data_IF_607809788991
#
_entry.id   IF_607809788991
#
_cell.length_a   1.000
_cell.length_b   1.000
_cell.length_c   1.000
_cell.angle_alpha   90.00
_cell.angle_beta   90.00
_cell.angle_gamma   90.00
#
_symmetry.space_group_name_H-M   'P 1'
#
loop_
_entity.id
_entity.type
_entity.pdbx_description
1 polymer ?
#
# COMPACT_ATOMS: atom_id res chain seq x y z
N UNK A 1 24.98 -15.96 -5.53
CA UNK A 1 24.28 -16.24 -4.03
C UNK A 1 22.72 -14.93 -3.60
N UNK A 2 23.09 -13.70 -4.33
CA UNK A 2 22.24 -12.66 -4.35
C UNK A 2 20.73 -13.56 -4.89
N UNK A 3 20.83 -13.68 -6.20
CA UNK A 3 19.53 -13.75 -6.52
C UNK A 3 18.62 -15.13 -5.93
N UNK A 4 19.26 -16.24 -5.45
CA UNK A 4 19.04 -17.07 -3.93
C UNK A 4 18.57 -16.59 -3.22
N UNK A 5 19.20 -15.48 -2.62
CA UNK A 5 18.58 -14.81 -1.39
C UNK A 5 17.15 -14.07 -1.28
N UNK A 6 17.11 -13.27 -2.82
CA UNK A 6 15.76 -12.59 -3.19
C UNK A 6 14.63 -13.77 -3.20
N UNK A 7 14.92 -14.82 -3.74
CA UNK A 7 13.40 -16.15 -3.57
C UNK A 7 13.60 -16.30 -2.98
N UNK A 8 14.92 -16.97 -1.49
CA UNK A 8 14.18 -16.72 -0.48
C UNK A 8 13.32 -16.18 0.51
N UNK A 9 14.04 -14.82 0.16
CA UNK A 9 13.26 -13.77 1.33
C UNK A 9 11.75 -13.57 0.99
N UNK A 10 11.44 -13.12 -0.30
CA UNK A 10 10.10 -13.18 -0.97
C UNK A 10 9.41 -14.70 -0.58
N UNK A 11 10.01 -15.85 -0.86
CA UNK A 11 9.33 -16.57 -0.61
C UNK A 11 8.81 -16.90 1.04
N UNK A 12 9.96 -16.37 1.96
CA UNK A 12 9.76 -16.73 3.04
C UNK A 12 8.87 -15.17 3.59
N UNK A 13 8.52 -14.25 3.13
CA UNK A 13 7.66 -13.23 3.16
C UNK A 13 6.01 -13.45 2.82
N UNK A 14 5.96 -14.65 1.70
CA UNK A 14 4.58 -14.83 1.08
C UNK A 14 4.10 -15.75 2.32
N UNK A 15 4.98 -16.99 2.45
CA UNK A 15 4.82 -18.09 3.27
C UNK A 15 4.25 -17.89 4.74
N UNK A 16 5.18 -16.42 5.25
CA UNK A 16 4.48 -16.10 6.79
C UNK A 16 3.68 -15.51 6.88
N UNK A 17 3.51 -14.27 5.89
CA UNK A 17 2.22 -13.09 5.53
C UNK A 17 1.04 -14.29 5.85
N UNK A 18 0.96 -15.26 4.82
CA UNK A 18 -0.40 -16.10 4.27
C UNK A 18 -0.80 -17.20 5.70
N UNK A 19 0.05 -17.39 6.61
CA UNK A 19 0.18 -18.10 7.93
C UNK A 19 0.20 -17.14 8.68
N UNK A 20 0.14 -15.65 9.13
CA UNK A 20 -0.45 -15.15 10.11
C UNK A 20 -2.08 -14.36 9.56
N UNK A 21 -2.24 -14.39 8.29
CA UNK A 21 -3.66 -14.19 7.68
C UNK A 21 -4.14 -15.24 8.44
N UNK A 22 -3.82 -16.49 7.97
CA UNK A 22 -4.53 -17.74 7.92
C UNK A 22 -4.93 -17.61 9.69
N UNK A 23 -4.15 -17.64 10.73
CA UNK A 23 -4.42 -17.44 11.93
C UNK A 23 -4.90 -16.33 12.55
N UNK A 24 -5.17 -15.16 11.48
CA UNK A 24 -5.91 -14.19 12.06
C UNK A 24 -5.31 -13.26 13.05
N UNK A 25 -3.92 -13.24 13.09
CA UNK A 25 -2.81 -12.76 13.74
C UNK A 25 -2.57 -11.39 13.17
N UNK A 26 -1.89 -11.36 12.01
CA UNK A 26 -1.79 -10.00 11.24
C UNK A 26 -2.42 -10.39 9.61
N UNK A 27 -2.91 -9.19 9.26
CA UNK A 27 -3.53 -8.93 7.89
C UNK A 27 -3.51 -7.59 7.22
N UNK A 28 -2.60 -7.80 6.10
CA UNK A 28 -2.17 -6.08 5.33
C UNK A 28 -3.84 -5.23 5.03
N UNK A 29 -4.67 -5.53 4.74
CA UNK A 29 -5.66 -5.00 4.61
C UNK A 29 -6.22 -4.38 5.11
N UNK A 30 -6.52 -3.02 5.53
CA UNK A 30 -6.94 -2.12 6.71
C UNK A 30 -8.72 -2.69 6.80
N UNK A 31 -9.27 -3.20 5.76
CA UNK A 31 -10.39 -3.26 5.38
C UNK A 31 -11.34 -4.24 5.93
N UNK A 32 -9.97 -5.48 6.16
CA UNK A 32 -10.51 -6.93 6.82
C UNK A 32 -10.08 -6.97 8.22
N UNK A 33 -8.86 -6.01 8.93
CA UNK A 33 -8.44 -6.19 10.13
C UNK A 33 -9.68 -5.56 10.99
N UNK A 34 -11.39 -5.12 10.50
CA UNK A 34 -12.15 -4.73 11.50
C UNK A 34 -12.95 -6.33 11.20
N UNK A 35 -13.13 -6.61 10.04
CA UNK A 35 -13.87 -7.84 10.17
C UNK A 35 -13.33 -9.13 10.93
N UNK A 36 -12.09 -8.95 10.88
CA UNK A 36 -11.77 -10.47 12.01
C UNK A 36 -12.23 -10.74 13.53
N UNK A 37 -12.73 -10.01 13.96
CA UNK A 37 -13.36 -10.14 15.42
C UNK A 37 -14.76 -10.65 15.26
N UNK A 38 -15.13 -10.53 14.16
CA UNK A 38 -16.89 -10.85 13.65
C UNK A 38 -16.50 -12.82 13.77
N UNK A 39 -15.31 -13.12 12.70
CA UNK A 39 -14.69 -14.26 12.74
C UNK A 39 -14.17 -14.95 14.06
N UNK A 40 -13.29 -14.46 15.07
CA UNK A 40 -12.65 -14.77 15.98
C UNK A 40 -13.71 -15.41 17.28
N UNK A 41 -14.67 -14.11 17.24
CA UNK A 41 -15.88 -14.26 18.28
C UNK A 41 -17.49 -15.24 17.41
N UNK A 42 -16.70 -15.55 16.53
CA UNK A 42 -17.61 -16.87 15.86
C UNK A 42 -19.01 -16.35 15.41
N UNK A 43 -19.17 -14.86 14.99
CA UNK A 43 -20.19 -14.49 14.60
C UNK A 43 -20.33 -14.33 13.28
N UNK A 44 -19.36 -14.65 12.40
CA UNK A 44 -18.74 -15.05 10.97
C UNK A 44 -17.77 -16.14 10.72
N UNK A 45 -18.81 -16.88 9.44
CA UNK A 45 -18.28 -18.03 9.44
C UNK A 45 -16.93 -18.14 8.17
N UNK A 46 -15.90 -18.88 8.13
CA UNK A 46 -14.76 -18.58 7.10
C UNK A 46 -14.96 -18.65 6.24
N UNK A 47 -16.09 -19.15 5.28
CA UNK A 47 -16.19 -18.57 3.64
C UNK A 47 -16.92 -17.36 3.78
N UNK A 48 -17.50 -16.80 4.58
CA UNK A 48 -17.58 -15.27 4.51
C UNK A 48 -16.76 -14.17 5.11
N UNK A 49 -15.72 -14.86 5.59
CA UNK A 49 -14.23 -14.56 5.75
C UNK A 49 -13.75 -14.37 4.43
N UNK A 50 -13.70 -15.37 4.11
CA UNK A 50 -12.34 -15.57 2.72
C UNK A 50 -13.10 -14.66 1.45
N UNK A 51 -14.16 -15.04 1.54
CA UNK A 51 -15.11 -14.29 0.40
C UNK A 51 -15.17 -12.61 0.64
N UNK A 52 -15.02 -12.01 1.72
CA UNK A 52 -14.61 -10.24 2.28
C UNK A 52 -13.46 -10.74 2.01
N UNK A 53 -12.43 -11.45 2.26
CA UNK A 53 -11.39 -10.79 1.99
C UNK A 53 -10.51 -10.74 0.92
N UNK A 54 -11.06 -11.94 -0.43
CA UNK A 54 -11.08 -11.62 -1.67
C UNK A 54 -11.55 -10.10 -2.01
N UNK A 55 -13.17 -9.98 -1.87
CA UNK A 55 -13.69 -8.66 -2.03
C UNK A 55 -13.26 -7.21 -2.86
N UNK A 56 -12.54 -7.06 -1.09
CA UNK A 56 -11.92 -5.88 -1.04
C UNK A 56 -10.69 -6.09 -1.16
N UNK A 57 -9.81 -6.80 -1.73
CA UNK A 57 -8.15 -7.61 -1.83
C UNK A 57 -8.28 -7.38 -3.53
N UNK A 58 -8.37 -8.08 -4.13
CA UNK A 58 -8.46 -8.41 -5.55
C UNK A 58 -8.61 -7.57 -6.52
N UNK A 59 -9.19 -6.53 -5.95
CA UNK A 59 -9.52 -5.07 -7.12
C UNK A 59 -7.97 -4.53 -6.96
N UNK A 60 -7.66 -4.18 -5.59
CA UNK A 60 -6.18 -3.76 -5.27
C UNK A 60 -4.77 -4.02 -5.70
N UNK A 61 -4.74 -5.58 -5.88
CA UNK A 61 -3.82 -6.66 -6.36
C UNK A 61 -3.93 -6.38 -7.68
N UNK A 62 -4.85 -6.74 -8.74
CA UNK A 62 -5.12 -6.41 -9.91
C UNK A 62 -4.86 -5.33 -10.67
N UNK A 63 -5.53 -3.93 -9.89
CA UNK A 63 -5.57 -2.56 -10.48
C UNK A 63 -4.67 -2.04 -9.88
N UNK A 64 -3.97 -2.42 -8.99
CA UNK A 64 -3.19 -1.03 -8.57
C UNK A 64 -1.54 -1.61 -8.24
N UNK A 65 -1.48 -2.92 -7.64
CA UNK A 65 -0.62 -3.66 -6.93
C UNK A 65 0.19 -4.09 -8.53
N UNK A 66 0.00 -5.25 -8.95
CA UNK A 66 0.67 -5.73 -10.08
C UNK A 66 0.74 -4.54 -11.54
N UNK A 67 -0.23 -3.64 -12.20
CA UNK A 67 0.65 -2.74 -13.02
C UNK A 67 1.84 -1.84 -12.10
N UNK A 68 1.27 -1.70 -11.00
CA UNK A 68 2.59 -0.41 -10.73
C UNK A 68 4.16 -1.28 -10.57
N UNK A 69 3.69 -2.79 -10.09
CA UNK A 69 4.65 -3.77 -9.97
C UNK A 69 5.70 -3.74 -11.35
N UNK A 70 4.98 -3.80 -12.18
CA UNK A 70 5.22 -4.02 -13.43
C UNK A 70 6.22 -3.12 -14.16
N UNK A 71 5.31 -1.54 -13.76
CA UNK A 71 6.37 -0.35 -14.79
C UNK A 71 7.47 -0.30 -13.62
N UNK A 72 7.57 -0.45 -12.42
CA UNK A 72 8.73 -0.48 -11.89
C UNK A 72 9.94 -0.86 -11.93
N UNK A 73 9.43 -2.24 -12.25
CA UNK A 73 9.85 -3.74 -12.27
C UNK A 73 10.62 -4.29 -10.77
N UNK A 74 10.14 -3.67 -9.72
CA UNK A 74 10.00 -3.85 -8.01
C UNK A 74 8.33 -4.51 -7.66
N UNK A 75 8.26 -5.09 -6.69
CA UNK A 75 7.24 -5.45 -6.39
C UNK A 75 6.30 -4.51 -5.27
N UNK A 76 5.45 -3.96 -5.80
CA UNK A 76 4.66 -3.18 -4.38
C UNK A 76 4.03 -3.73 -3.67
N UNK A 77 3.89 -3.80 -2.27
CA UNK A 77 3.86 -4.55 -1.28
C UNK A 77 2.44 -5.37 -1.25
N UNK A 78 1.52 -4.24 -2.46
CA UNK A 78 0.00 -4.48 -1.95
C UNK A 78 -0.32 -5.74 -2.73
N UNK A 79 0.54 -6.15 -3.64
CA UNK A 79 0.55 -7.19 -4.66
C UNK A 79 0.81 -8.17 -3.84
N UNK A 80 1.63 -8.84 -3.06
CA UNK A 80 2.15 -10.02 -1.90
C UNK A 80 1.65 -10.08 -1.25
N UNK A 81 0.97 -9.18 0.18
CA UNK A 81 0.11 -8.94 1.15
C UNK A 81 -0.99 -9.07 1.13
N UNK A 82 -1.79 -8.43 0.08
CA UNK A 82 -3.02 -8.92 -0.16
C UNK A 82 -3.58 -9.92 -0.67
N UNK A 83 -2.76 -10.54 -1.55
CA UNK A 83 -3.03 -12.01 -2.27
C UNK A 83 -2.72 -12.65 -1.04
N UNK A 84 -1.43 -12.58 -0.33
CA UNK A 84 -1.56 -13.81 1.39
C UNK A 84 -2.79 -13.53 2.03
N UNK A 85 -3.06 -12.41 2.22
CA UNK A 85 -4.70 -12.62 3.10
C UNK A 85 -5.14 -13.17 2.32
N UNK A 86 -5.69 -12.82 1.18
CA UNK A 86 -6.37 -14.19 0.72
C UNK A 86 -6.20 -15.46 0.40
N UNK A 87 -5.17 -15.68 0.33
CA UNK A 87 -4.81 -17.58 0.55
C UNK A 87 -4.83 -17.67 1.69
N UNK A 88 -4.61 -16.94 3.05
CA UNK A 88 -4.60 -17.15 4.41
C UNK A 88 -6.03 -17.34 4.79
N UNK A 89 -6.95 -16.69 4.33
CA UNK A 89 -8.39 -16.73 4.89
C UNK A 89 -9.07 -17.75 4.04
N UNK A 90 -8.76 -18.08 3.25
CA UNK A 90 -9.54 -19.38 2.64
C UNK A 90 -8.55 -20.51 2.49
N UNK A 91 -7.76 -20.79 3.05
CA UNK A 91 -7.28 -21.91 3.68
C UNK A 91 -7.85 -22.28 4.74
N UNK A 92 -8.08 -23.75 5.41
CA UNK A 92 -9.34 -23.95 6.54
C UNK A 92 -8.32 -23.58 7.54
N UNK A 93 -9.03 -23.20 8.85
CA UNK A 93 -8.15 -22.51 10.26
C UNK A 93 -8.03 -24.21 10.79
N UNK A 94 -7.04 -24.99 10.23
CA UNK A 94 -6.02 -26.56 11.12
C UNK A 94 -4.66 -26.13 10.84
N UNK A 95 -4.18 -27.03 11.51
CA UNK A 95 -2.85 -27.23 11.18
C UNK A 95 -2.70 -27.82 10.29
N UNK A 96 -3.22 -28.23 9.36
CA UNK A 96 -2.81 -28.82 7.78
C UNK A 96 -2.90 -27.05 6.85
N UNK A 97 -4.27 -26.87 7.12
CA UNK A 97 -4.89 -25.77 6.38
C UNK A 97 -3.58 -24.53 6.81
N UNK A 98 -3.10 -24.29 8.14
CA UNK A 98 -1.72 -23.18 8.51
C UNK A 98 -0.65 -23.74 7.32
N UNK A 99 -0.42 -24.72 7.62
CA UNK A 99 0.86 -25.49 6.24
C UNK A 99 0.70 -25.25 4.95
N UNK A 100 -0.29 -25.59 4.57
CA UNK A 100 -1.15 -25.46 3.09
C UNK A 100 -0.79 -24.29 2.81
N UNK A 101 -1.19 -22.80 3.68
CA UNK A 101 -1.69 -21.58 3.37
C UNK A 101 0.01 -21.01 3.03
N UNK A 102 1.03 -21.70 3.91
CA UNK A 102 2.40 -21.16 4.32
C UNK A 102 2.96 -21.58 2.87
N UNK A 103 2.84 -23.01 2.39
CA UNK A 103 3.25 -23.09 0.97
C UNK A 103 3.16 -22.86 -0.41
N UNK A 104 1.58 -22.32 -0.20
CA UNK A 104 1.23 -21.39 -1.34
C UNK A 104 1.25 -20.17 -1.06
N UNK A 105 1.74 -19.51 -0.30
CA UNK A 105 2.32 -18.01 -0.37
C UNK A 105 3.48 -17.86 -0.44
N UNK A 106 4.24 -19.09 -0.05
CA UNK A 106 5.89 -19.38 -0.45
C UNK A 106 5.89 -19.15 -2.27
N UNK A 107 4.99 -20.04 -2.91
CA UNK A 107 4.91 -20.52 -4.37
C UNK A 107 4.78 -19.10 -4.80
N UNK A 108 3.31 -18.54 -4.55
CA UNK A 108 2.86 -17.15 -4.65
C UNK A 108 4.15 -16.28 -5.15
N UNK A 109 4.87 -15.88 -3.73
CA UNK A 109 6.12 -14.87 -3.73
C UNK A 109 6.86 -15.30 -4.62
N UNK A 110 7.20 -16.22 -4.53
CA UNK A 110 8.55 -16.69 -5.71
C UNK A 110 7.57 -16.83 -7.56
N UNK A 111 6.65 -17.34 -7.27
CA UNK A 111 5.85 -16.53 -8.84
C UNK A 111 5.86 -15.13 -9.53
N UNK A 112 5.77 -14.66 -8.25
CA UNK A 112 5.03 -13.30 -8.47
C UNK A 112 6.61 -12.58 -8.59
N UNK A 113 7.77 -12.84 -8.41
CA UNK A 113 8.98 -12.13 -8.63
C UNK A 113 9.33 -12.78 -9.45
N UNK A 114 9.32 -14.44 -10.38
CA UNK A 114 9.63 -14.55 -12.22
C UNK A 114 8.69 -14.54 -12.43
N UNK A 115 7.97 -13.84 -12.13
CA UNK A 115 6.78 -13.45 -13.41
C UNK A 115 6.56 -12.41 -13.63
N UNK A 116 7.08 -11.17 -12.73
CA UNK A 116 7.41 -9.98 -13.61
C UNK A 116 8.77 -9.63 -14.20
N UNK A 117 9.69 -10.64 -14.08
CA UNK A 117 10.60 -11.01 -15.21
C UNK A 117 10.07 -11.54 -17.02
N UNK A 118 9.52 -12.37 -17.03
CA UNK A 118 8.46 -12.99 -17.73
C UNK A 118 7.61 -12.09 -18.28
N UNK A 119 6.91 -11.31 -16.98
CA UNK A 119 5.91 -10.40 -18.02
C UNK A 119 6.88 -9.28 -18.96
N UNK A 120 7.93 -8.46 -18.53
CA UNK A 120 8.66 -7.89 -18.98
C UNK A 120 9.04 -8.39 -20.26
N UNK A 121 9.59 -9.44 -20.49
CA UNK A 121 10.15 -10.64 -21.53
C UNK A 121 9.33 -10.96 -22.41
N UNK A 122 7.89 -10.53 -22.21
CA UNK A 122 6.84 -10.77 -23.23
C UNK A 122 6.35 -9.43 -23.62
N UNK A 123 6.50 -8.47 -22.64
CA UNK A 123 6.25 -7.16 -23.51
C UNK A 123 7.62 -6.68 -24.73
N UNK A 124 8.50 -7.23 -24.28
CA UNK A 124 10.01 -6.81 -25.38
C UNK A 124 9.58 -7.81 -26.65
N UNK A 125 8.37 -8.53 -26.57
CA UNK A 125 8.40 -9.74 -27.94
C UNK A 125 7.76 -9.01 -28.72
N UNK A 126 6.15 -8.07 -28.19
CA UNK A 126 5.26 -7.23 -28.61
C UNK A 126 5.65 -6.13 -29.42
N UNK A 127 5.19 -6.14 -30.61
CA UNK A 127 5.60 -5.51 -32.28
C UNK A 127 4.94 -4.01 -31.57
N UNK A 128 4.60 -3.72 -30.33
CA UNK A 128 3.83 -2.35 -29.91
C UNK A 128 4.48 -2.71 -28.42
N UNK A 129 5.50 -2.04 -28.12
CA UNK A 129 5.65 -2.39 -26.71
C UNK A 129 5.53 -1.34 -26.01
N UNK A 130 4.08 -1.50 -24.88
CA UNK A 130 3.06 -0.59 -24.47
C UNK A 130 3.77 -1.22 -22.41
N UNK A 131 4.75 -1.59 -22.56
CA UNK A 131 5.20 -1.44 -21.09
C UNK A 131 5.19 -0.06 -20.23
N UNK A 132 6.16 1.13 -20.99
CA UNK A 132 6.50 2.08 -20.54
C UNK A 132 6.00 2.79 -20.44
N UNK A 133 4.46 3.01 -21.17
CA UNK A 133 2.92 3.92 -21.40
C UNK A 133 2.22 3.13 -20.14
N UNK A 134 2.51 2.33 -19.34
CA UNK A 134 1.66 1.76 -18.29
C UNK A 134 2.32 2.36 -17.09
N UNK A 135 3.75 2.55 -17.37
CA UNK A 135 3.70 3.75 -16.11
C UNK A 135 3.29 4.91 -15.49
N UNK A 136 2.43 5.34 -16.87
CA UNK A 136 1.61 6.56 -16.33
C UNK A 136 0.53 5.93 -15.40
N UNK A 137 0.30 4.68 -15.31
CA UNK A 137 -1.11 4.89 -14.40
C UNK A 137 0.08 5.05 -12.69
N UNK A 138 1.31 4.87 -12.27
CA UNK A 138 1.48 4.83 -11.29
C UNK A 138 1.54 6.71 -11.29
N UNK A 139 1.83 7.35 -11.88
CA UNK A 139 1.98 8.69 -11.89
C UNK A 139 0.71 9.54 -11.15
N UNK A 140 -0.57 9.39 -11.82
CA UNK A 140 -1.97 9.11 -10.59
C UNK A 140 -1.91 9.08 -9.50
N UNK A 141 -1.23 7.93 -9.15
CA UNK A 141 -1.25 7.39 -8.13
C UNK A 141 -0.34 8.27 -7.07
N UNK A 142 0.66 8.30 -7.08
CA UNK A 142 1.96 9.31 -6.98
C UNK A 142 1.18 10.96 -6.50
N UNK A 143 0.35 11.20 -6.93
CA UNK A 143 -0.44 12.76 -6.93
C UNK A 143 -0.98 12.43 -5.93
N UNK A 144 -1.69 11.10 -6.00
CA UNK A 144 -2.99 10.72 -4.89
C UNK A 144 -2.92 10.74 -3.80
N UNK A 145 -1.33 10.38 -3.28
CA UNK A 145 -0.91 9.78 -2.05
C UNK A 145 -0.50 11.39 -1.75
N UNK A 146 -0.23 12.37 -2.44
CA UNK A 146 0.20 13.36 -2.07
C UNK A 146 -0.93 14.20 -1.57
N UNK A 147 -1.91 14.01 -1.66
CA UNK A 147 -3.27 14.73 -2.03
C UNK A 147 -4.41 13.91 -0.47
N UNK A 148 -4.31 12.79 -0.01
CA UNK A 148 -5.23 12.04 1.00
C UNK A 148 -4.96 12.54 2.14
N UNK A 149 -4.06 13.32 2.78
CA UNK A 149 -4.36 14.22 4.12
C UNK A 149 -5.20 15.24 3.89
N UNK A 150 -5.39 15.71 2.86
CA UNK A 150 -6.58 16.34 2.70
C UNK A 150 -7.78 16.10 3.02
N UNK A 151 -8.24 15.19 2.13
CA UNK A 151 -9.09 14.52 1.82
C UNK A 151 -9.46 13.91 3.20
N UNK A 152 -8.06 13.35 4.07
CA UNK A 152 -8.42 13.26 5.57
C UNK A 152 -9.05 14.20 6.38
N UNK A 153 -8.39 14.84 6.34
CA UNK A 153 -8.75 16.33 7.55
C UNK A 153 -10.49 16.59 6.48
N UNK A 154 -10.56 17.02 5.48
CA UNK A 154 -12.33 17.50 4.60
C UNK A 154 -12.98 16.41 5.61
N UNK A 155 -13.01 14.75 5.49
CA UNK A 155 -13.99 14.43 6.09
C UNK A 155 -14.19 14.03 7.36
N UNK A 156 -12.58 14.36 8.12
CA UNK A 156 -13.15 14.38 9.16
C UNK A 156 -13.36 16.17 10.13
N UNK A 157 -13.12 17.29 9.73
CA UNK A 157 -12.83 18.30 9.70
C UNK A 157 -14.07 19.45 9.49
N UNK A 158 -14.49 19.01 7.87
CA UNK A 158 -15.31 19.37 7.06
C UNK A 158 -13.82 20.26 5.95
N UNK A 159 -15.26 20.78 4.75
CA UNK A 159 -14.12 21.12 3.37
C UNK A 159 -13.75 22.42 3.78
N UNK A 160 -13.75 23.27 4.66
CA UNK A 160 -12.64 24.56 4.49
C UNK A 160 -11.71 24.25 5.11
N UNK A 161 -11.42 23.43 6.14
CA UNK A 161 -9.55 22.48 6.73
C UNK A 161 -9.51 22.13 6.02
N UNK A 162 -10.11 20.93 5.03
CA UNK A 162 -9.31 20.10 3.56
C UNK A 162 -8.76 21.14 2.84
N UNK A 163 -9.62 21.93 2.57
CA UNK A 163 -8.89 23.17 1.42
C UNK A 163 -8.02 23.79 1.73
N UNK A 164 -7.96 24.22 3.08
CA UNK A 164 -6.75 24.85 4.25
C UNK A 164 -4.96 23.28 3.71
N UNK A 165 -5.43 22.38 4.00
CA UNK A 165 -4.93 21.44 4.23
C UNK A 165 -4.35 21.32 2.35
N UNK A 166 -5.01 21.12 1.77
CA UNK A 166 -4.71 20.89 0.43
C UNK A 166 -3.90 22.14 -0.19
N UNK A 167 -4.44 23.07 -0.08
CA UNK A 167 -3.72 24.38 -0.37
C UNK A 167 -2.20 24.74 0.24
N UNK A 168 -1.73 24.87 1.30
CA UNK A 168 -0.47 24.11 2.29
C UNK A 168 0.47 23.15 1.84
N UNK A 169 -0.27 21.64 1.31
CA UNK A 169 0.27 20.77 0.50
C UNK A 169 0.88 20.84 -0.76
N UNK A 170 -0.03 22.03 -1.86
CA UNK A 170 -0.13 22.43 -3.02
C UNK A 170 1.06 23.53 -2.73
N UNK A 171 1.39 24.41 -1.90
CA UNK A 171 2.36 25.49 -1.21
C UNK A 171 3.87 24.75 -1.69
N UNK A 172 3.65 23.42 -0.33
CA UNK A 172 5.02 22.73 -0.24
C UNK A 172 5.47 22.27 -0.98
N UNK A 173 4.43 21.49 -2.03
CA UNK A 173 4.50 20.71 -3.39
C UNK A 173 5.42 21.90 -4.35
N UNK A 174 5.12 23.17 -4.41
CA UNK A 174 5.50 24.12 -5.03
C UNK A 174 7.30 24.67 -4.96
N UNK A 175 7.21 25.16 -3.44
CA UNK A 175 8.19 25.28 -2.91
C UNK A 175 9.11 24.41 -3.68
N UNK A 176 9.50 23.37 -3.05
CA UNK A 176 10.15 22.14 -3.31
C UNK A 176 10.79 21.93 -4.46
N UNK A 177 9.25 22.10 -5.62
CA UNK A 177 9.61 22.09 -7.19
C UNK A 177 10.45 23.12 -7.66
N UNK A 178 10.54 24.01 -6.66
CA UNK A 178 11.49 25.17 -7.23
C UNK A 178 12.26 25.41 -6.78
N UNK A 179 13.25 25.10 -5.28
CA UNK A 179 14.37 25.25 -4.65
C UNK A 179 14.29 24.02 -3.99
N UNK A 180 14.00 22.15 -3.86
CA UNK A 180 14.39 22.03 -3.27
C UNK A 180 15.51 21.04 -3.60
N UNK A 181 16.36 21.82 -4.60
CA UNK A 181 17.84 21.31 -4.54
C UNK A 181 18.67 21.83 -4.06
N UNK A 182 19.54 21.51 -3.16
CA UNK A 182 20.11 21.68 -2.05
C UNK A 182 21.68 21.64 -1.96
N UNK A 183 22.80 23.01 -2.68
CA UNK A 183 23.97 22.26 -2.87
C UNK A 183 24.85 22.15 -1.65
N UNK A 184 25.16 21.35 -0.79
CA UNK A 184 26.06 21.02 0.32
C UNK A 184 27.27 21.51 -0.13
N UNK A 185 27.91 21.06 -1.39
CA UNK A 185 29.21 21.20 -1.64
C UNK A 185 29.23 21.52 -3.49
N UNK A 186 30.31 21.68 -3.93
CA UNK A 186 30.79 21.76 -5.49
C UNK A 186 30.19 20.00 -6.53
N UNK A 187 30.31 19.07 -5.48
CA UNK A 187 30.01 17.80 -6.05
C UNK A 187 28.94 16.94 -5.20
N UNK A 188 28.32 17.75 -4.72
CA UNK A 188 26.65 17.19 -3.71
C UNK A 188 25.75 18.18 -3.28
N UNK A 189 24.68 17.59 -4.14
CA UNK A 189 23.77 17.85 -4.19
C UNK A 189 22.32 17.13 -3.71
N UNK A 190 21.45 17.81 -2.43
CA UNK A 190 20.13 17.23 -2.09
C UNK A 190 19.51 17.90 -2.91
N UNK A 191 18.40 16.17 -3.62
CA UNK A 191 17.38 16.81 -4.32
C UNK A 191 16.33 16.32 -3.36
N UNK A 192 15.22 17.18 -2.82
CA UNK A 192 14.28 16.76 -1.74
C UNK A 192 13.49 16.55 -3.19
N UNK A 193 12.17 15.07 -2.73
CA UNK A 193 11.43 15.13 -3.97
C UNK A 193 9.84 15.82 -3.29
N UNK A 194 9.52 16.43 -4.21
CA UNK A 194 8.18 17.10 -4.24
C UNK A 194 7.15 16.58 -3.67
N UNK A 195 6.77 15.35 -4.19
CA UNK A 195 5.30 15.12 -3.54
C UNK A 195 5.56 14.38 -1.95
N UNK A 196 6.93 13.42 -1.86
CA UNK A 196 7.05 13.57 -0.63
C UNK A 196 7.12 14.39 0.17
N UNK A 197 7.38 15.46 0.12
CA UNK A 197 7.26 16.52 1.14
C UNK A 197 6.16 17.80 1.23
N UNK A 198 5.27 17.27 0.07
CA UNK A 198 4.18 17.62 0.20
C UNK A 198 3.05 16.27 1.41
N UNK A 199 3.56 15.26 1.05
CA UNK A 199 2.55 14.70 1.95
C UNK A 199 3.01 14.75 3.06
N UNK A 200 4.36 15.00 3.56
CA UNK A 200 5.00 14.92 5.32
C UNK A 200 4.05 16.05 5.48
N UNK A 201 3.83 17.56 4.71
CA UNK A 201 3.53 18.52 5.48
C UNK A 201 1.78 17.96 5.75
N UNK A 202 1.37 17.45 4.84
CA UNK A 202 0.02 17.39 4.66
C UNK A 202 -0.32 16.44 5.73
N UNK A 203 0.49 15.27 6.07
CA UNK A 203 0.46 14.52 7.65
C UNK A 203 0.38 15.42 8.56
N UNK A 204 1.89 15.88 8.72
CA UNK A 204 2.02 17.08 9.92
C UNK A 204 0.82 17.55 10.20
N UNK A 205 0.03 18.26 9.47
CA UNK A 205 -1.13 19.49 9.46
C UNK A 205 -2.58 18.49 9.93
N UNK A 206 -2.69 17.31 9.65
CA UNK A 206 -3.75 15.86 9.36
C UNK A 206 -3.87 15.85 11.22
N UNK A 207 -2.51 15.32 11.19
CA UNK A 207 -2.04 14.99 12.94
C UNK A 207 -2.48 15.82 13.48
N UNK A 208 -2.09 17.21 13.65
CA UNK A 208 -2.13 18.19 14.46
C UNK A 208 -3.64 18.30 14.59
N UNK A 209 -4.62 18.55 13.37
CA UNK A 209 -5.96 19.10 13.53
C UNK A 209 -6.41 17.79 14.55
N UNK A 210 -6.42 16.47 14.38
CA UNK A 210 -6.42 15.17 14.92
C UNK A 210 -5.97 15.09 16.34
N UNK A 211 -4.95 16.07 16.95
CA UNK A 211 -4.80 15.94 18.57
C UNK A 211 -5.34 16.83 18.75
N UNK A 212 -5.80 18.17 18.10
CA UNK A 212 -6.57 19.43 18.55
C UNK A 212 -7.86 18.66 18.74
N UNK A 213 -8.83 17.62 18.41
CA UNK A 213 -10.21 17.30 18.34
C UNK A 213 -10.22 16.95 19.83
N UNK A 214 -11.41 17.39 20.32
CA UNK A 214 -11.37 16.94 21.63
C UNK A 214 -13.19 16.28 21.15
N UNK A 215 -13.80 16.01 20.13
CA UNK A 215 -15.51 15.62 19.73
C UNK A 215 -15.08 13.91 20.24
N UNK A 216 -16.14 13.75 21.24
CA UNK A 216 -16.54 12.08 21.79
C UNK A 216 -15.38 11.85 22.72
N UNK A 217 -15.63 12.58 23.95
CA UNK A 217 -14.93 12.29 25.02
C UNK A 217 -15.75 11.98 26.23
N UNK A 218 -16.72 11.17 25.90
CA UNK A 218 -17.48 10.50 27.12
C UNK A 218 -16.47 9.76 28.43
N UNK A 219 -16.65 10.29 29.11
CA UNK A 219 -16.14 9.43 30.54
C UNK A 219 -16.38 8.26 31.34
N UNK A 220 -17.70 8.54 30.90
CA UNK A 220 -18.45 7.08 31.09
C UNK A 220 -17.66 5.92 30.74
N UNK A 221 -17.63 5.69 29.98
CA UNK A 221 -17.22 4.65 29.08
C UNK A 221 -15.76 3.90 29.11
N UNK A 222 -15.10 4.81 29.77
CA UNK A 222 -13.14 4.53 29.67
C UNK A 222 -12.59 3.54 30.61
N UNK A 223 -13.27 2.79 31.42
CA UNK A 223 -12.69 1.64 32.00
C UNK A 223 -12.78 0.62 31.67
N UNK A 224 -13.57 -0.03 31.54
CA UNK A 224 -14.48 -0.79 30.35
C UNK A 224 -13.25 -1.69 28.90
N UNK A 225 -13.46 -0.24 28.23
CA UNK A 225 -12.52 0.12 27.10
C UNK A 225 -11.16 -0.06 27.34
N UNK A 226 -10.99 0.56 28.21
CA UNK A 226 -9.30 0.29 28.97
C UNK A 226 -8.69 -1.02 29.04
N UNK A 227 -9.45 -1.86 29.56
CA UNK A 227 -9.11 -3.20 29.57
C UNK A 227 -9.78 -3.93 28.42
N UNK A 228 -10.69 -4.01 27.60
CA UNK A 228 -10.86 -4.71 26.12
C UNK A 228 -9.32 -4.38 25.88
N UNK A 229 -9.47 -3.16 25.46
CA UNK A 229 -7.75 -2.81 24.45
C UNK A 229 -6.61 -3.11 24.75
N UNK A 230 -6.38 -3.47 26.27
CA UNK A 230 -5.49 -4.00 26.96
C UNK A 230 -4.90 -5.64 26.34
N UNK A 231 -6.03 -6.41 26.46
CA UNK A 231 -6.54 -7.65 26.03
C UNK A 231 -5.63 -7.63 24.71
N UNK A 232 -6.92 -6.91 24.26
CA UNK A 232 -6.33 -6.69 22.09
C UNK A 232 -5.26 -6.78 21.92
N UNK A 233 -4.12 -5.42 22.88
CA UNK A 233 -2.58 -5.30 22.97
C UNK A 233 -1.87 -7.03 23.14
N UNK A 234 -2.07 -7.11 24.57
CA UNK A 234 -1.55 -8.51 25.07
C UNK A 234 -1.59 -9.54 23.98
N UNK A 235 -2.87 -9.95 23.20
CA UNK A 235 -3.03 -10.62 21.82
C UNK A 235 -1.89 -10.53 20.93
N UNK A 236 -1.52 -9.11 21.06
CA UNK A 236 -0.66 -8.95 19.28
C UNK A 236 0.75 -9.16 20.34
N UNK A 237 0.63 -8.71 21.35
CA UNK A 237 1.95 -8.98 21.95
C UNK A 237 2.90 -10.46 22.13
N UNK A 238 1.37 -10.93 22.49
CA UNK A 238 1.90 -12.71 22.38
C UNK A 238 2.67 -13.39 21.34
N UNK A 239 2.72 -12.68 20.18
CA UNK A 239 2.71 -12.91 18.82
C UNK A 239 4.28 -11.95 18.38
N UNK A 240 4.69 -11.61 19.36
CA UNK A 240 5.40 -10.28 18.63
C UNK A 240 6.79 -10.78 18.25
N UNK A 241 7.14 -12.17 18.38
CA UNK A 241 8.62 -12.44 18.07
C UNK A 241 8.62 -12.96 16.30
N UNK A 242 6.93 -13.56 16.25
CA UNK A 242 6.89 -13.60 14.19
C UNK A 242 6.82 -12.80 13.99
N UNK A 243 5.65 -11.47 14.70
CA UNK A 243 5.52 -10.64 13.62
C UNK A 243 7.21 -9.35 13.49
N UNK A 244 7.89 -9.61 14.42
CA UNK A 244 9.00 -9.24 14.25
C UNK A 244 10.08 -9.63 13.16
N UNK A 245 9.86 -11.18 12.76
CA UNK A 245 10.73 -11.60 11.56
C UNK A 245 9.78 -11.26 10.77
N UNK A 246 8.78 -11.04 10.66
CA UNK A 246 8.04 -10.66 9.28
C UNK A 246 8.15 -9.29 9.03
N UNK A 247 8.40 -8.24 9.89
CA UNK A 247 9.08 -6.89 9.67
C UNK A 247 10.51 -7.35 9.56
N UNK A 248 11.30 -7.62 9.79
CA UNK A 248 12.68 -8.14 9.37
C UNK A 248 12.58 -8.35 8.23
N UNK A 249 12.26 -9.58 7.37
CA UNK A 249 12.20 -9.70 6.24
C UNK A 249 11.50 -8.76 5.55
N UNK A 250 10.20 -7.94 5.64
CA UNK A 250 10.25 -6.89 4.39
C UNK A 250 10.80 -5.77 4.29
N UNK A 251 12.01 -5.34 5.73
CA UNK A 251 12.89 -4.51 5.32
C UNK A 251 14.40 -5.04 4.45
N UNK A 252 14.67 -6.67 4.58
CA UNK A 252 15.17 -6.71 4.24
C UNK A 252 14.96 -7.11 2.30
N UNK A 253 13.89 -7.45 2.25
CA UNK A 253 13.30 -7.33 0.78
C UNK A 253 13.43 -6.11 0.01
N UNK A 254 12.91 -5.13 0.80
CA UNK A 254 13.06 -3.89 0.84
C UNK A 254 14.36 -3.19 0.11
N UNK A 255 15.63 -3.91 1.14
CA UNK A 255 17.03 -3.67 1.28
C UNK A 255 17.62 -3.59 -0.19
N UNK A 256 17.18 -5.45 -0.59
CA UNK A 256 17.73 -5.44 -1.44
C UNK A 256 16.25 -5.01 -2.72
N UNK A 257 15.76 -4.20 -2.95
CA UNK A 257 15.06 -3.99 -4.27
C UNK A 257 13.92 -4.61 -4.66
N UNK A 258 13.29 -5.90 -3.71
CA UNK A 258 12.67 -6.71 -4.14
C UNK A 258 11.20 -5.98 -4.25
N UNK A 259 11.09 -5.31 -3.09
CA UNK A 259 9.60 -5.14 -2.68
C UNK A 259 9.47 -3.33 -2.01
N UNK A 260 8.94 -2.53 -2.70
CA UNK A 260 8.31 -0.89 -1.62
C UNK A 260 7.24 -1.31 -1.19
N UNK A 261 7.03 -0.44 -0.55
CA UNK A 261 5.62 0.05 0.66
C UNK A 261 4.86 0.98 0.13
N UNK A 262 5.09 1.52 -1.05
CA UNK A 262 4.20 2.56 -1.66
C UNK A 262 4.63 2.90 -3.03
N UNK A 263 3.79 3.64 -4.16
CA UNK A 263 4.37 4.15 -5.00
C UNK A 263 5.32 4.76 -5.70
N UNK A 264 5.42 6.11 -4.60
CA UNK A 264 6.13 7.12 -4.76
C UNK A 264 7.65 6.50 -4.44
N UNK A 265 7.87 6.09 -3.44
CA UNK A 265 9.05 5.00 -2.69
C UNK A 265 9.58 4.21 -4.01
N UNK A 266 8.96 3.65 -4.74
CA UNK A 266 8.78 2.46 -5.44
C UNK A 266 9.55 2.99 -6.92
N UNK A 267 8.97 4.08 -7.33
CA UNK A 267 9.65 4.92 -8.53
C UNK A 267 10.95 5.69 -8.02
N UNK A 268 10.96 6.25 -7.46
CA UNK A 268 12.68 6.53 -6.71
C UNK A 268 13.21 5.24 -6.32
N UNK A 269 12.92 4.50 -5.56
CA UNK A 269 13.91 3.38 -5.49
C UNK A 269 14.51 2.80 -7.30
N UNK A 270 13.43 2.45 -8.29
CA UNK A 270 13.35 2.11 -9.52
C UNK A 270 14.43 3.38 -10.30
N UNK A 271 14.38 4.21 -9.70
CA UNK A 271 15.58 5.37 -10.11
C UNK A 271 16.89 5.51 -10.03
N UNK A 272 17.21 4.39 -8.62
CA UNK A 272 18.07 4.28 -8.10
C UNK A 272 18.31 5.69 -6.68
N UNK A 273 17.12 6.70 -6.14
CA UNK A 273 17.37 7.46 -5.05
C UNK A 273 16.77 6.86 -3.68
N UNK A 274 17.51 6.21 -3.08
CA UNK A 274 17.07 5.88 -2.09
C UNK A 274 16.94 6.36 -0.93
N UNK A 275 17.89 7.62 -0.66
CA UNK A 275 17.52 8.54 0.40
C UNK A 275 15.97 9.01 0.27
N UNK A 276 15.56 9.35 -1.00
CA UNK A 276 14.31 9.88 -1.25
C UNK A 276 13.40 9.08 -1.13
N UNK A 277 13.37 7.99 -1.41
CA UNK A 277 12.43 7.32 -1.47
C UNK A 277 11.89 6.66 0.45
N UNK A 278 13.65 6.64 0.93
CA UNK A 278 13.23 6.52 2.46
C UNK A 278 12.93 7.55 2.99
N UNK A 279 12.78 8.91 2.88
CA UNK A 279 12.36 9.77 3.46
C UNK A 279 10.54 10.16 2.84
N UNK A 280 10.49 9.75 1.65
CA UNK A 280 8.86 9.54 1.31
C UNK A 280 8.77 8.20 2.21
N UNK A 281 8.75 7.94 2.33
CA UNK A 281 8.43 6.44 3.15
C UNK A 281 8.11 6.72 5.17
N UNK A 282 9.14 7.03 4.88
CA UNK A 282 9.50 7.96 6.15
C UNK A 282 8.26 9.10 6.67
N UNK A 283 7.88 10.12 5.50
CA UNK A 283 6.66 11.12 5.91
C UNK A 283 5.09 9.65 5.79
N UNK A 284 5.43 8.85 5.17
CA UNK A 284 4.11 8.04 4.90
C UNK A 284 3.65 7.44 6.03
N UNK A 285 5.09 6.27 7.15
CA UNK A 285 4.95 5.92 8.12
C UNK A 285 4.69 6.55 9.38
N UNK A 286 4.63 8.18 9.17
CA UNK A 286 4.32 9.10 10.06
C UNK A 286 2.84 9.19 10.25
N UNK A 287 2.16 9.47 9.18
CA UNK A 287 0.55 9.71 9.25
C UNK A 287 0.07 8.47 8.97
N UNK A 288 0.46 7.25 8.86
CA UNK A 288 -0.25 5.88 8.71
C UNK A 288 -0.42 5.60 10.68
N UNK A 289 0.61 5.88 11.29
CA UNK A 289 0.44 5.70 13.15
C UNK A 289 -1.03 5.56 13.65
N UNK A 290 -1.88 6.87 12.98
CA UNK A 290 -3.06 6.61 13.83
C UNK A 290 -3.92 5.47 13.29
N UNK A 291 -4.28 5.26 12.08
CA UNK A 291 -4.45 4.15 11.09
C UNK A 291 -3.91 2.85 12.12
N UNK A 292 -2.76 2.86 11.72
CA UNK A 292 -2.44 0.79 12.10
C UNK A 292 -2.55 0.74 13.64
N UNK A 293 -1.90 1.50 14.11
CA UNK A 293 -1.98 1.94 15.90
C UNK A 293 -3.29 2.02 16.17
N UNK A 294 -4.99 2.70 15.91
CA UNK A 294 -6.14 2.59 16.47
C UNK A 294 -6.88 0.93 15.63
N UNK A 295 -6.48 0.57 14.77
CA UNK A 295 -6.78 -0.46 14.34
C UNK A 295 -6.63 -1.74 15.40
N UNK A 296 -5.35 -2.14 15.53
CA UNK A 296 -4.48 -2.92 16.49
C UNK A 296 -5.17 -2.68 17.10
N UNK A 297 -4.94 -1.66 18.16
CA UNK A 297 -5.83 -1.87 19.56
C UNK A 297 -7.31 -2.45 19.56
N UNK A 298 -7.78 -2.05 18.51
CA UNK A 298 -9.46 -2.21 18.97
C UNK A 298 -9.99 -3.71 18.33
N UNK A 299 -9.10 -4.11 17.06
CA UNK A 299 -9.59 -5.53 16.92
C UNK A 299 -8.11 -6.55 17.76
N UNK A 300 -7.51 -6.20 17.92
CA UNK A 300 -6.31 -7.53 18.35
C UNK A 300 -5.13 -7.93 17.36
N UNK A 301 -5.70 -7.44 16.13
CA UNK A 301 -5.02 -7.86 14.63
C UNK A 301 -3.83 -6.98 14.14
N UNK A 302 -2.68 -7.31 14.64
CA UNK A 302 -1.83 -6.41 13.70
C UNK A 302 -1.65 -6.11 12.24
N UNK A 303 -1.09 -5.17 11.63
CA UNK A 303 -0.54 -5.02 9.82
C UNK A 303 1.04 -6.21 10.20
N UNK A 304 1.20 -7.01 8.97
CA UNK A 304 2.26 -7.52 8.88
C UNK A 304 3.48 -6.85 8.48
N UNK A 305 3.51 -5.14 8.09
CA UNK A 305 4.35 -4.43 8.06
C UNK A 305 4.41 -3.23 8.90
N UNK A 306 3.81 -3.73 9.29
CA UNK A 306 3.58 -2.69 11.18
C UNK A 306 3.09 -1.03 10.93
N UNK A 307 3.68 -0.49 11.50
CA UNK A 307 3.25 0.91 11.20
C UNK A 307 4.05 1.67 10.02
N UNK A 308 4.51 0.50 9.14
CA UNK A 308 5.38 1.16 7.89
C UNK A 308 6.72 1.64 8.04
N UNK A 309 7.55 1.59 9.37
CA UNK A 309 8.70 1.80 9.05
C UNK A 309 10.39 1.05 8.81
N UNK A 310 9.15 -0.28 8.67
CA UNK A 310 10.40 -1.65 7.95
C UNK A 310 10.32 -0.98 6.89
N UNK A 311 9.82 -0.31 6.17
CA UNK A 311 10.22 -0.07 4.54
C UNK A 311 11.12 1.39 4.61
N UNK A 312 11.33 2.23 5.05
CA UNK A 312 11.70 3.36 6.01
C UNK A 312 13.30 2.46 5.97
N UNK A 313 13.82 1.72 7.06
CA UNK A 313 14.67 0.67 7.35
C UNK A 313 15.42 0.19 6.48
N UNK A 314 14.52 -0.64 5.21
CA UNK A 314 15.14 -1.40 3.97
C UNK A 314 15.54 -0.59 3.24
N UNK A 315 15.13 0.67 2.58
CA UNK A 315 15.18 1.96 1.92
C UNK A 315 17.09 2.22 2.22
N UNK A 316 16.65 3.04 3.78
CA UNK A 316 18.09 3.72 4.13
C UNK A 316 19.45 2.50 4.73
N UNK A 317 18.84 1.04 4.50
CA UNK A 317 19.89 0.28 5.21
C UNK A 317 20.35 -0.67 3.95
N UNK A 318 21.25 -0.49 3.11
CA UNK A 318 21.90 -1.25 2.25
C UNK A 318 21.94 -2.98 2.09
N UNK A 319 22.40 -3.12 3.40
CA UNK A 319 22.53 -4.30 3.45
C UNK A 319 21.21 -5.58 4.45
N UNK A 320 21.24 -6.25 3.73
CA UNK A 320 19.74 -6.80 3.80
C UNK A 320 20.00 -7.68 5.36
N UNK A 321 20.81 -8.27 6.00
CA UNK A 321 20.82 -8.87 7.34
C UNK A 321 21.10 -8.20 8.28
N UNK A 322 21.54 -6.82 8.12
CA UNK A 322 21.29 -5.46 9.40
C UNK A 322 20.00 -5.06 8.69
N UNK A 323 19.44 -4.81 7.74
CA UNK A 323 17.86 -4.41 8.10
C UNK A 323 17.03 -5.51 8.21
N UNK A 324 17.00 -6.63 8.06
CA UNK A 324 16.17 -7.77 8.77
C UNK A 324 16.47 -7.65 10.28
N UNK A 325 17.37 -7.31 10.82
CA UNK A 325 17.87 -7.60 12.61
C UNK A 325 17.04 -6.04 12.95
N UNK A 326 16.91 -4.88 11.86
CA UNK A 326 16.64 -3.70 12.90
C UNK A 326 15.05 -3.40 12.05
N UNK A 327 14.66 -4.39 11.02
CA UNK A 327 12.91 -4.37 11.01
C UNK A 327 12.32 -5.31 11.74
N UNK A 328 13.26 -6.26 12.22
CA UNK A 328 12.74 -6.91 13.21
C UNK A 328 12.85 -6.32 14.83
N UNK A 329 13.58 -5.42 15.22
CA UNK A 329 13.57 -4.63 16.60
C UNK A 329 12.63 -3.45 16.10
N UNK A 330 12.48 -2.93 15.18
CA UNK A 330 11.36 -1.65 14.86
C UNK A 330 9.99 -2.22 14.57
N UNK A 331 9.54 -3.33 14.55
CA UNK A 331 8.04 -4.31 15.20
C UNK A 331 8.01 -4.38 16.55
N UNK A 332 9.58 -4.93 17.36
CA UNK A 332 9.19 -5.07 18.68
C UNK A 332 9.25 -3.76 19.44
N UNK A 333 9.30 -2.78 18.89
CA UNK A 333 9.54 -1.28 19.27
C UNK A 333 7.81 -1.13 19.23
N UNK A 334 7.62 -1.21 18.28
CA UNK A 334 6.07 -0.92 17.33
C UNK A 334 5.02 -1.26 18.60
N UNK A 335 5.09 -2.39 18.85
CA UNK A 335 4.20 -3.60 19.59
C UNK A 335 4.60 -3.00 20.94
N UNK A 336 5.52 -3.04 21.22
CA UNK A 336 5.78 -1.75 22.86
C UNK A 336 4.62 -0.72 22.85
N UNK A 337 4.73 0.26 22.21
CA UNK A 337 4.42 1.29 21.93
C UNK A 337 3.09 1.35 21.89
N UNK A 338 2.02 0.10 21.42
CA UNK A 338 0.85 0.08 21.01
C UNK A 338 0.05 0.52 22.52
N UNK A 339 0.69 -0.07 23.50
CA UNK A 339 0.47 -0.11 25.31
C UNK A 339 0.43 1.63 25.39
N UNK A 340 1.60 2.13 24.91
CA UNK A 340 1.64 3.76 25.37
C UNK A 340 0.47 4.28 24.49
N UNK A 341 0.05 3.83 23.72
CA UNK A 341 -0.70 4.78 22.56
C UNK A 341 -2.11 4.43 22.84
N UNK A 342 -2.61 3.29 23.13
CA UNK A 342 -3.54 2.46 23.92
C UNK A 342 -4.04 4.10 25.20
N UNK A 343 -2.89 3.95 26.07
CA UNK A 343 -3.44 4.89 27.00
C UNK A 343 -3.27 6.57 26.39
N UNK A 344 -2.79 6.58 25.65
CA UNK A 344 -2.69 7.74 25.02
C UNK A 344 -3.94 8.53 23.68
N UNK A 345 -4.84 7.03 23.49
CA UNK A 345 -6.27 7.35 22.45
C UNK A 345 -7.18 7.76 23.29
N UNK A 346 -7.28 8.02 25.04
CA UNK A 346 -8.76 8.60 25.28
C UNK A 346 -8.44 9.34 26.13
N UNK A 347 -7.15 10.39 26.06
CA UNK A 347 -6.70 11.67 25.59
C UNK A 347 -7.09 12.30 24.20
N UNK A 348 -7.13 11.66 23.53
CA UNK A 348 -6.84 12.38 21.89
C UNK A 348 -8.12 11.71 21.06
N UNK A 349 -9.38 11.30 21.44
CA UNK A 349 -10.36 10.82 20.53
C UNK A 349 -10.08 11.01 19.05
N UNK A 350 -9.62 12.45 18.45
CA UNK A 350 -9.42 12.86 17.28
C UNK A 350 -8.66 12.16 16.25
N UNK A 351 -7.70 11.23 17.00
CA UNK A 351 -6.54 10.36 16.11
C UNK A 351 -7.19 8.86 15.57
N UNK A 352 -8.67 8.84 16.72
CA UNK A 352 -9.10 7.27 16.47
C UNK A 352 -10.04 7.63 15.40
N UNK A 353 -10.71 8.85 15.16
CA UNK A 353 -11.39 9.02 14.18
C UNK A 353 -10.69 9.25 12.94
N UNK A 354 -9.26 9.77 12.99
CA UNK A 354 -8.26 10.00 11.89
C UNK A 354 -7.96 8.67 10.94
N UNK A 355 -7.82 7.48 11.66
CA UNK A 355 -7.37 6.11 11.23
C UNK A 355 -8.76 5.70 10.40
N UNK A 356 -10.05 5.83 10.58
CA UNK A 356 -11.17 5.27 9.69
C UNK A 356 -11.23 6.02 8.52
N UNK A 357 -10.83 7.89 8.56
CA UNK A 357 -11.11 8.81 7.82
C UNK A 357 -10.07 8.52 6.70
N UNK A 358 -8.59 8.37 7.18
CA UNK A 358 -7.58 7.63 6.04
C UNK A 358 -8.04 6.65 5.01
N UNK A 359 -8.29 5.81 6.02
CA UNK A 359 -9.09 4.64 5.09
C UNK A 359 -9.88 4.92 4.13
N UNK A 360 -10.96 5.84 4.49
CA UNK A 360 -11.92 6.08 3.45
C UNK A 360 -11.23 7.43 2.08
N UNK A 361 -10.69 7.91 2.75
CA UNK A 361 -9.64 9.23 1.98
C UNK A 361 -8.74 8.56 0.81
N UNK A 362 -8.38 7.56 1.81
CA UNK A 362 -7.14 6.45 0.58
C UNK A 362 -8.42 5.40 -0.41
N UNK A 363 -9.44 5.00 -0.22
CA UNK A 363 -10.15 4.46 -1.32
C UNK A 363 -10.83 5.73 -2.19
N UNK A 364 -11.42 6.59 -1.81
CA UNK A 364 -11.38 8.00 -2.74
C UNK A 364 -10.70 8.31 -3.75
N UNK A 365 -9.41 8.57 -3.05
CA UNK A 365 -8.11 8.81 -3.78
C UNK A 365 -7.89 8.01 -4.91
N UNK A 366 -7.40 6.63 -4.72
CA UNK A 366 -6.66 5.45 -5.60
C UNK A 366 -7.82 5.58 -6.37
N UNK A 367 -8.97 5.49 -6.01
CA UNK A 367 -10.22 5.01 -7.48
C UNK A 367 -9.95 5.90 -8.03
N UNK A 368 -9.82 7.13 -8.11
CA UNK A 368 -9.99 8.43 -9.34
C UNK A 368 -8.60 8.23 -9.90
N UNK A 369 -7.29 8.09 -9.02
CA UNK A 369 -6.20 7.91 -9.94
C UNK A 369 -5.91 6.78 -10.50
N UNK A 370 -6.72 5.84 -10.27
CA UNK A 370 -5.74 4.56 -11.05
C UNK A 370 -7.24 5.30 -12.23
N UNK A 371 -8.18 5.48 -12.54
CA UNK A 371 -8.63 5.89 -14.03
C UNK A 371 -8.02 6.92 -14.58
N UNK A 372 -7.68 8.28 -13.53
CA UNK A 372 -6.59 8.63 -14.11
C UNK A 372 -5.28 8.64 -15.34
N UNK A 373 -4.82 7.50 -14.17
CA UNK A 373 -3.50 7.12 -14.44
C UNK A 373 -3.89 6.26 -15.97
N UNK A 374 -4.51 5.48 -15.64
CA UNK A 374 -4.82 4.66 -16.75
C UNK A 374 -5.31 5.46 -17.99
N UNK A 375 -6.56 6.75 -18.11
CA UNK A 375 -6.80 7.30 -18.97
C UNK A 375 -5.24 7.80 -19.54
N UNK A 376 -4.05 8.24 -18.75
CA UNK A 376 -2.67 8.61 -19.22
C UNK A 376 -2.08 7.73 -20.53
N UNK A 377 -2.03 6.25 -19.46
CA UNK A 377 -1.38 5.51 -20.06
C UNK A 377 -2.14 5.23 -21.54
N UNK A 378 -3.17 4.73 -21.51
CA UNK A 378 -4.01 5.02 -22.80
C UNK A 378 -3.23 5.46 -23.87
N UNK A 379 -3.27 6.95 -23.49
CA UNK A 379 -3.61 8.06 -24.15
C UNK A 379 -1.81 7.49 -24.88
N UNK A 380 -0.82 7.73 -24.00
CA UNK A 380 0.47 7.19 -24.10
C UNK A 380 0.48 6.45 -25.35
N UNK A 381 -0.30 5.02 -25.49
CA UNK A 381 -0.18 3.71 -26.10
C UNK A 381 -0.58 4.87 -27.40
N UNK A 382 -1.71 5.25 -27.51
CA UNK A 382 -2.80 5.82 -28.25
C UNK A 382 -3.06 7.20 -28.51
N UNK A 383 -2.74 7.61 -28.59
CA UNK A 383 -3.11 9.81 -28.84
C UNK A 383 -4.51 9.61 -29.44
N UNK A 384 -5.69 10.12 -28.79
CA UNK A 384 -7.11 10.22 -28.86
C UNK A 384 -7.92 8.88 -28.87
N UNK A 385 -7.66 8.28 -29.55
CA UNK A 385 -8.28 6.75 -29.70
C UNK A 385 -7.96 5.94 -28.17
N UNK A 386 -6.79 6.20 -27.62
CA UNK A 386 -6.97 5.30 -26.42
C UNK A 386 -7.93 5.98 -25.12
N UNK A 387 -8.06 6.70 -25.26
CA UNK A 387 -9.36 8.21 -24.64
C UNK A 387 -10.04 7.68 -24.63
N UNK A 388 -10.64 7.15 -26.41
CA UNK A 388 -12.45 6.46 -26.43
C UNK A 388 -12.16 5.13 -25.86
N UNK A 389 -11.12 4.34 -26.23
CA UNK A 389 -11.22 2.88 -25.91
C UNK A 389 -11.56 3.01 -24.22
N UNK A 390 -10.54 3.74 -23.57
CA UNK A 390 -10.58 3.58 -21.78
C UNK A 390 -12.26 4.52 -21.47
N UNK A 391 -12.68 5.25 -22.21
CA UNK A 391 -14.20 5.65 -21.82
C UNK A 391 -15.16 5.13 -22.01
N UNK A 392 -14.79 4.45 -23.73
CA UNK A 392 -16.32 3.32 -23.41
C UNK A 392 -15.82 2.28 -22.61
N UNK A 393 -15.10 1.38 -22.40
CA UNK A 393 -14.61 1.05 -21.23
C UNK A 393 -14.88 1.08 -19.77
N UNK A 394 -14.76 1.88 -19.38
CA UNK A 394 -16.09 2.68 -18.17
C UNK A 394 -17.28 2.52 -18.08
N UNK A 395 -17.44 2.75 -19.41
CA UNK A 395 -18.92 3.40 -19.71
C UNK A 395 -19.75 2.28 -19.27
N UNK A 396 -19.55 1.28 -20.25
CA UNK A 396 -19.68 -0.29 -20.66
C UNK A 396 -19.62 -0.97 -19.24
N UNK A 397 -18.27 -1.10 -18.76
CA UNK A 397 -18.23 -1.81 -17.39
C UNK A 397 -19.48 -1.01 -16.22
N UNK A 398 -19.98 0.07 -16.15
CA UNK A 398 -21.36 0.45 -15.42
C UNK A 398 -22.38 0.08 -15.65
N UNK A 399 -22.41 0.07 -17.18
CA UNK A 399 -23.99 -0.80 -17.71
C UNK A 399 -23.69 -2.60 -17.41
N UNK A 400 -23.02 -3.22 -16.92
CA UNK A 400 -22.65 -4.48 -16.50
C UNK A 400 -23.50 -5.07 -15.48
N UNK A 401 -24.40 -6.48 -15.65
CA UNK A 401 -24.60 -6.82 -14.70
C UNK A 401 -23.91 -7.32 -13.05
N UNK A 402 -22.42 -7.38 -13.63
CA UNK A 402 -21.45 -7.89 -13.04
C UNK A 402 -20.05 -6.69 -13.12
N UNK A 403 -20.32 -5.48 -12.78
CA UNK A 403 -19.32 -4.76 -13.38
C UNK A 403 -18.04 -5.27 -12.46
N UNK A 404 -16.87 -5.03 -13.26
CA UNK A 404 -15.36 -4.98 -12.20
C UNK A 404 -15.22 -4.08 -11.26
N UNK A 405 -14.50 -4.35 -9.92
CA UNK A 405 -13.98 -2.90 -9.66
C UNK A 405 -13.66 -1.67 -10.00
N UNK A 406 -14.15 -0.72 -9.34
CA UNK A 406 -13.73 0.60 -10.02
C UNK A 406 -12.72 0.69 -10.60
N UNK A 407 -11.44 0.53 -9.32
CA UNK A 407 -9.96 0.30 -9.20
C UNK A 407 -9.30 0.05 -10.23
N UNK A 408 -10.05 -1.45 -10.65
CA UNK A 408 -9.60 -1.97 -11.98
C UNK A 408 -9.80 -1.67 -13.02
N UNK A 409 -10.73 -0.80 -13.81
CA UNK A 409 -10.99 0.04 -14.37
C UNK A 409 -10.30 0.45 -15.55
N UNK A 410 -8.96 1.57 -14.83
CA UNK A 410 -8.45 2.35 -15.72
C UNK A 410 -6.85 1.75 -15.97
N UNK A 411 -6.18 0.36 -15.10
CA UNK A 411 -5.21 -0.02 -15.47
C UNK A 411 -5.80 -0.85 -16.40
N UNK A 412 -6.93 -2.30 -16.62
CA UNK A 412 -7.75 -3.02 -17.36
C UNK A 412 -7.36 -2.14 -18.62
N UNK A 413 -7.80 -0.78 -18.53
CA UNK A 413 -8.39 -0.70 -19.89
C UNK A 413 -7.09 -0.16 -20.73
N UNK A 414 -6.26 0.09 -20.07
CA UNK A 414 -4.73 0.85 -20.41
C UNK A 414 -4.44 -0.32 -20.87
N UNK A 415 -4.26 -1.43 -20.03
CA UNK A 415 -3.78 -3.02 -20.98
C UNK A 415 -4.82 -3.47 -22.04
N UNK A 416 -6.06 -3.15 -22.30
CA UNK A 416 -7.36 -3.57 -23.49
C UNK A 416 -6.19 -2.63 -24.49
N UNK A 417 -5.75 -1.67 -24.22
CA UNK A 417 -5.70 -0.47 -25.42
C UNK A 417 -4.34 -0.79 -26.21
N UNK A 418 -3.52 -1.49 -25.19
CA UNK A 418 -1.81 -1.76 -25.80
C UNK A 418 -2.55 -3.30 -26.25
N UNK A 419 -3.35 -4.26 -26.19
CA UNK A 419 -3.39 -4.65 -27.05
C UNK A 419 -4.09 -4.73 -28.29
N UNK A 420 -4.81 -3.82 -28.11
CA UNK A 420 -5.91 -3.35 -29.77
C UNK A 420 -5.18 -2.87 -30.57
N UNK A 421 -3.59 -2.08 -29.51
CA UNK A 421 -2.86 -1.01 -30.35
C UNK A 421 -1.78 -2.52 -31.55
N UNK A 422 -1.72 -3.38 -30.55
CA UNK A 422 -0.86 -4.49 -30.88
C UNK A 422 -1.65 -4.58 -32.29
N UNK A 423 -3.12 -5.76 -32.22
CA UNK A 423 -3.94 -5.95 -33.39
C UNK A 423 -3.81 -5.14 -34.61
N UNK A 424 -3.84 -3.80 -33.86
CA UNK A 424 -4.48 -2.71 -35.09
C UNK A 424 -2.65 -2.76 -35.81
N UNK A 425 -1.74 -2.74 -35.40
CA UNK A 425 -0.45 -2.63 -35.82
C UNK A 425 -0.37 -4.06 -36.86
N UNK A 426 -0.30 -5.08 -35.67
CA UNK A 426 -0.35 -6.18 -37.41
C UNK A 426 -1.17 -6.41 -38.22
N UNK A 427 -2.25 -5.50 -38.72
CA UNK A 427 -3.73 -5.49 -39.84
C UNK A 427 -3.47 -4.09 -40.34
N UNK A 428 -1.93 -3.61 -39.78
CA UNK A 428 -1.32 -2.34 -40.47
C UNK A 428 -2.12 -1.11 -40.61
N UNK A 429 -3.10 -0.96 -39.61
CA UNK A 429 -4.52 -0.26 -39.11
C UNK A 429 -3.82 1.06 -37.96
N UNK A 430 -2.68 0.70 -37.44
CA UNK A 430 -1.97 1.77 -36.02
C UNK A 430 -0.37 1.99 -36.60
N UNK A 431 0.25 3.38 -36.69
CA UNK A 431 1.79 3.05 -36.29
C UNK A 431 1.39 3.69 -35.22
N UNK A 432 2.66 2.99 -34.19
CA UNK A 432 3.07 3.59 -32.88
C UNK A 432 4.01 5.17 -33.65
N UNK A 433 3.51 6.34 -32.51
CA UNK A 433 4.49 7.60 -32.83
C UNK A 433 5.80 7.14 -32.43
N UNK A 434 6.80 7.37 -33.12
CA UNK A 434 8.16 7.55 -32.63
C UNK A 434 8.85 7.76 -31.27
#
# INVERSE_FOLDING_TARGET
METILRYVIIAAVGALASILANQSIAVFNDGLRPVLPEYLEKRMDRKALAATSFAIGFGLVIGYGLPTSIAASIILIHCILLTTDIIGTWCPDTKKGMIASGVIGAVYGVALLFGLQVIIDLFNLLPVNFLGSLGQVSAGITLAFAIFPAVTVALQFGAAKGIITAVVTLLVRQIVETYGKIALDAEHTISLNKDGMALLAGMIIMLVFAAMDKEGNDQNSNEMLTQIFADKVARIRKYMPVLALMGGLIAAGTSMSIMAGDPISQGLLAEGDRVNAGLTALARAIGFIPLVATTAITTGVYAPAGMTFVFVIGLLIPNPFIALIAGAACICVEILLLNVIAKGLDKFPGIKRCGDNIRTAMSYVIDIALLIGGILAAQAIMPTTGLFIIVAFWCINKCSKKPLVSMAVGPLGAILVGLIANVLFLLSLYTPAA
#
